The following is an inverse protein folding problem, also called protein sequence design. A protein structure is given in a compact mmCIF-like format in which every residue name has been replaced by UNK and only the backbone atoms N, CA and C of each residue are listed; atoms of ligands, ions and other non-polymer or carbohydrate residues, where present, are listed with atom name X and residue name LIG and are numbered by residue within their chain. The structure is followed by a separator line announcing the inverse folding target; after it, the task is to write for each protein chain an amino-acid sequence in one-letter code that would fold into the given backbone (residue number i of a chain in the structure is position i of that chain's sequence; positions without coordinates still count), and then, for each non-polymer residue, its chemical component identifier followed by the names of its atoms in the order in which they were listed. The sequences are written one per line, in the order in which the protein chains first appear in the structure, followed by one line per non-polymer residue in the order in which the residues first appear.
data_IF_275657171910
#
_entry.id   IF_275657171910
#
_cell.length_a   1.000
_cell.length_b   1.000
_cell.length_c   1.000
_cell.angle_alpha   90.00
_cell.angle_beta   90.00
_cell.angle_gamma   90.00
#
_symmetry.space_group_name_H-M   'P 1'
#
loop_
_entity.id
_entity.type
_entity.pdbx_description
1 polymer ?
#
# COMPACT_ATOMS: atom_id res chain seq x y z
N UNK A 1 -53.74 -17.10 -44.82
CA UNK A 1 -51.84 -16.94 -44.45
C UNK A 1 -51.71 -15.55 -43.41
N UNK A 2 -51.82 -15.61 -42.07
CA UNK A 2 -52.10 -14.82 -41.21
C UNK A 2 -50.62 -14.86 -40.23
N UNK A 3 -49.95 -13.51 -40.64
CA UNK A 3 -48.39 -13.08 -40.07
C UNK A 3 -49.03 -12.71 -38.23
N UNK A 4 -47.87 -13.33 -37.47
CA UNK A 4 -48.56 -13.24 -36.11
C UNK A 4 -47.27 -12.29 -35.88
N UNK A 5 -47.46 -10.97 -36.00
CA UNK A 5 -46.06 -10.06 -35.46
C UNK A 5 -46.57 -10.07 -33.91
N UNK A 6 -45.11 -10.43 -33.31
CA UNK A 6 -45.00 -10.84 -31.84
C UNK A 6 -43.95 -9.83 -31.38
N UNK A 7 -44.12 -8.22 -31.02
CA UNK A 7 -43.27 -7.44 -30.57
C UNK A 7 -42.72 -8.00 -29.28
N UNK A 8 -41.38 -7.89 -28.87
CA UNK A 8 -40.86 -8.53 -27.67
C UNK A 8 -40.15 -7.06 -27.29
N UNK A 9 -40.64 -6.04 -26.26
CA UNK A 9 -39.67 -5.39 -25.34
C UNK A 9 -39.30 -5.99 -24.40
N UNK A 10 -37.97 -6.03 -24.80
CA UNK A 10 -36.73 -5.86 -24.10
C UNK A 10 -36.98 -4.88 -23.42
N UNK A 11 -37.04 -5.32 -21.56
CA UNK A 11 -36.93 -3.82 -20.60
C UNK A 11 -35.61 -4.66 -20.30
N UNK A 12 -34.57 -3.54 -20.22
CA UNK A 12 -33.39 -3.15 -20.25
C UNK A 12 -33.44 -2.88 -18.58
N UNK A 13 -33.07 -3.88 -17.49
CA UNK A 13 -32.45 -3.97 -16.47
C UNK A 13 -31.32 -3.21 -16.33
N UNK A 14 -31.13 -2.43 -16.74
CA UNK A 14 -29.88 -1.34 -15.98
C UNK A 14 -29.80 -1.35 -14.76
N UNK A 15 -28.86 -2.00 -13.97
CA UNK A 15 -28.75 -1.85 -12.71
C UNK A 15 -27.98 -0.56 -12.39
N UNK A 16 -27.78 0.42 -12.32
CA UNK A 16 -26.59 1.72 -12.08
C UNK A 16 -26.58 1.29 -10.55
N UNK A 17 -25.19 1.02 -10.42
CA UNK A 17 -24.39 1.08 -9.27
C UNK A 17 -23.79 2.27 -9.18
N UNK A 18 -24.54 2.65 -8.22
CA UNK A 18 -24.13 4.09 -7.44
C UNK A 18 -23.72 4.33 -6.18
N UNK A 19 -22.43 3.65 -6.46
CA UNK A 19 -21.49 4.50 -4.92
C UNK A 19 -20.20 4.75 -5.34
N UNK A 20 -20.29 5.55 -6.27
CA UNK A 20 -18.83 5.98 -6.74
C UNK A 20 -18.42 6.99 -5.36
N UNK A 21 -17.57 6.77 -4.65
CA UNK A 21 -17.40 7.62 -3.60
C UNK A 21 -16.29 8.70 -4.86
N UNK A 22 -16.74 10.22 -4.64
CA UNK A 22 -16.67 11.20 -5.31
C UNK A 22 -14.86 11.81 -5.73
N UNK A 23 -14.50 10.46 -6.77
CA UNK A 23 -13.17 10.43 -6.98
C UNK A 23 -13.09 11.89 -7.47
N UNK A 24 -11.83 12.42 -7.45
CA UNK A 24 -11.48 14.06 -7.79
C UNK A 24 -10.77 13.73 -9.07
N UNK A 25 -11.77 13.94 -10.20
CA UNK A 25 -11.11 13.73 -11.49
C UNK A 25 -10.46 14.91 -11.92
N UNK A 26 -8.88 14.88 -11.63
CA UNK A 26 -7.48 16.11 -11.68
C UNK A 26 -7.31 16.32 -12.70
N UNK A 27 -6.29 16.90 -13.33
CA UNK A 27 -5.25 16.68 -14.38
C UNK A 27 -3.86 16.01 -14.36
N UNK A 28 -3.53 15.71 -15.29
CA UNK A 28 -2.80 14.29 -15.13
C UNK A 28 -1.37 14.74 -14.07
N UNK A 29 -1.32 15.98 -14.54
CA UNK A 29 0.16 16.75 -14.15
C UNK A 29 -0.57 17.29 -12.46
N UNK A 30 -1.36 17.24 -11.63
CA UNK A 30 -2.06 18.10 -10.74
C UNK A 30 -1.78 16.66 -9.86
N UNK A 31 -2.11 15.47 -9.98
CA UNK A 31 -2.03 14.23 -9.37
C UNK A 31 -0.71 13.56 -9.27
N UNK A 32 0.24 14.48 -7.94
CA UNK A 32 1.17 13.79 -7.33
C UNK A 32 1.86 12.67 -7.77
N UNK A 33 1.57 11.58 -6.84
CA UNK A 33 1.53 9.87 -7.46
C UNK A 33 1.39 10.08 -9.21
N UNK A 34 0.80 10.12 -9.80
CA UNK A 34 0.90 10.24 -11.33
C UNK A 34 2.07 10.63 -12.07
N UNK A 35 1.99 11.72 -11.33
CA UNK A 35 3.23 12.94 -11.96
C UNK A 35 4.47 12.58 -11.20
N UNK A 36 4.61 12.07 -10.59
CA UNK A 36 6.06 11.97 -10.15
C UNK A 36 6.43 10.38 -10.67
N UNK A 37 5.32 9.41 -11.10
CA UNK A 37 6.00 8.00 -11.67
C UNK A 37 5.93 8.41 -12.97
N UNK A 38 5.40 9.42 -13.52
CA UNK A 38 5.54 9.58 -14.83
C UNK A 38 7.18 10.22 -15.21
N UNK A 39 7.36 11.33 -14.39
CA UNK A 39 8.59 12.06 -14.22
C UNK A 39 9.63 10.75 -14.09
N UNK A 40 10.01 10.02 -13.17
CA UNK A 40 11.03 8.53 -12.68
C UNK A 40 10.39 7.59 -13.65
N UNK A 41 9.72 7.52 -14.42
CA UNK A 41 9.51 6.37 -15.25
C UNK A 41 10.90 5.25 -16.04
N UNK A 42 11.83 5.78 -16.47
CA UNK A 42 13.03 5.40 -16.27
C UNK A 42 13.73 4.41 -15.44
N UNK A 43 13.56 5.17 -14.05
CA UNK A 43 13.87 4.54 -12.94
C UNK A 43 13.22 3.54 -12.39
N UNK A 44 11.72 3.16 -12.42
CA UNK A 44 10.75 2.62 -12.26
C UNK A 44 11.19 1.16 -13.10
N UNK A 45 11.28 0.08 -12.72
CA UNK A 45 11.62 -1.32 -13.64
C UNK A 45 10.10 -1.80 -14.50
N UNK A 46 10.08 -1.68 -15.51
CA UNK A 46 8.81 -2.66 -15.85
C UNK A 46 8.26 -3.71 -15.58
N UNK A 47 8.41 -4.06 -14.35
CA UNK A 47 8.06 -5.36 -13.55
C UNK A 47 7.15 -4.79 -12.32
N UNK A 48 7.25 -3.24 -12.13
CA UNK A 48 6.00 -2.91 -11.11
C UNK A 48 4.94 -2.21 -11.59
N UNK A 49 4.67 -2.82 -13.28
CA UNK A 49 3.46 -2.74 -13.55
C UNK A 49 3.19 -1.85 -15.21
N UNK A 50 2.17 -2.45 -15.97
CA UNK A 50 2.07 -1.56 -17.09
C UNK A 50 1.44 -0.28 -17.19
N UNK A 51 2.53 0.67 -16.90
CA UNK A 51 2.13 1.85 -16.44
C UNK A 51 0.72 2.66 -17.33
N UNK A 52 1.12 2.45 -18.92
CA UNK A 52 0.26 2.73 -19.99
C UNK A 52 -1.03 2.36 -19.94
N UNK A 53 -1.32 0.69 -19.11
CA UNK A 53 -2.44 0.31 -18.68
C UNK A 53 -3.16 1.00 -17.45
N UNK A 54 -2.61 1.27 -16.21
CA UNK A 54 -2.90 2.24 -15.21
C UNK A 54 -3.69 3.23 -15.76
N UNK A 55 -2.67 4.29 -16.55
CA UNK A 55 -3.11 5.04 -17.15
C UNK A 55 -4.22 5.35 -17.74
N UNK A 56 -4.59 4.23 -18.29
CA UNK A 56 -5.86 3.97 -19.26
C UNK A 56 -6.89 3.67 -18.29
N UNK A 57 -6.75 2.71 -17.00
CA UNK A 57 -7.76 2.29 -16.51
C UNK A 57 -8.10 3.81 -14.92
N UNK A 58 -7.26 4.61 -14.84
CA UNK A 58 -7.84 5.60 -14.29
C UNK A 58 -7.89 7.36 -15.02
N UNK A 59 -8.17 6.85 -16.56
CA UNK A 59 -7.96 7.94 -17.34
C UNK A 59 -9.64 8.49 -16.96
N UNK A 60 -10.15 9.35 -16.56
CA UNK A 60 -11.51 10.24 -16.53
C UNK A 60 -11.94 10.86 -17.43
N UNK A 61 -11.23 11.54 -18.72
CA UNK A 61 -11.62 12.58 -19.60
C UNK A 61 -10.21 13.12 -19.80
N UNK A 62 -10.51 14.18 -21.02
CA UNK A 62 -9.47 15.07 -21.13
C UNK A 62 -10.59 16.17 -21.38
N UNK A 63 -9.52 17.42 -21.29
CA UNK A 63 -10.09 18.66 -21.65
C UNK A 63 -8.93 19.74 -22.27
N UNK A 64 -9.10 21.19 -22.18
CA UNK A 64 -7.98 21.55 -23.25
C UNK A 64 -6.75 21.52 -22.70
N UNK A 65 -6.46 21.56 -21.46
CA UNK A 65 -5.06 21.55 -20.65
C UNK A 65 -4.71 20.27 -20.66
N UNK A 66 -5.26 19.29 -21.66
CA UNK A 66 -4.47 17.65 -21.36
C UNK A 66 -5.39 16.54 -20.86
N UNK A 67 -5.08 15.41 -20.88
CA UNK A 67 -5.37 14.27 -20.20
C UNK A 67 -5.91 14.69 -18.63
N UNK A 68 -7.52 14.12 -18.33
CA UNK A 68 -7.78 14.08 -16.68
C UNK A 68 -7.62 12.55 -16.26
N UNK A 69 -6.89 12.07 -14.91
CA UNK A 69 -7.11 11.06 -14.23
C UNK A 69 -7.94 11.16 -12.64
N UNK A 70 -8.13 9.73 -12.31
CA UNK A 70 -8.98 10.07 -11.28
C UNK A 70 -7.70 9.64 -10.19
N UNK A 71 -7.61 10.63 -9.32
CA UNK A 71 -6.66 10.91 -8.34
C UNK A 71 -6.89 10.53 -6.79
N UNK A 72 -6.32 9.73 -6.46
CA UNK A 72 -6.93 8.94 -4.96
C UNK A 72 -5.93 9.75 -3.77
N UNK A 73 -6.31 10.87 -3.47
CA UNK A 73 -6.10 11.96 -2.68
C UNK A 73 -6.23 11.38 -1.22
N UNK A 74 -7.34 10.57 -1.06
CA UNK A 74 -7.49 9.40 -0.03
C UNK A 74 -5.92 8.63 0.54
N UNK A 75 -4.85 9.53 1.51
CA UNK A 75 -3.95 8.57 1.84
C UNK A 75 -4.76 7.46 3.10
N UNK A 76 -4.83 6.25 2.68
CA UNK A 76 -4.97 5.28 3.54
C UNK A 76 -4.26 5.21 4.59
N UNK A 77 -4.16 5.81 6.03
CA UNK A 77 -3.94 5.41 7.50
C UNK A 77 -4.12 4.06 7.57
N UNK A 78 -3.71 2.98 7.29
CA UNK A 78 -4.06 1.83 7.84
C UNK A 78 -3.73 1.98 9.64
N UNK A 79 -4.38 2.17 10.35
CA UNK A 79 -4.25 1.80 11.64
C UNK A 79 -4.01 0.39 11.32
N UNK A 80 -2.42 0.18 12.33
CA UNK A 80 -2.09 -1.47 12.41
C UNK A 80 -3.11 -2.25 13.22
N UNK A 81 -3.90 -2.32 13.10
CA UNK A 81 -5.01 -2.74 14.52
C UNK A 81 -5.49 -4.45 14.03
N UNK A 82 -5.76 -4.68 12.77
CA UNK A 82 -5.82 -6.25 12.36
C UNK A 82 -4.87 -6.81 11.73
N UNK A 83 -4.03 -7.37 12.56
CA UNK A 83 -2.62 -8.70 12.33
C UNK A 83 -3.28 -9.13 13.80
N UNK A 84 -4.28 -9.40 13.86
CA UNK A 84 -4.72 -10.68 15.31
C UNK A 84 -4.39 -11.81 14.58
N UNK A 85 -3.31 -12.25 15.08
CA UNK A 85 -3.11 -13.58 15.20
C UNK A 85 -4.48 -14.63 15.01
N UNK A 86 -3.95 -14.90 14.02
CA UNK A 86 -4.16 -16.95 13.85
C UNK A 86 -3.31 -17.46 14.07
N UNK A 87 -2.94 -17.41 15.39
CA UNK A 87 -2.30 -18.18 16.09
C UNK A 87 -2.50 -20.00 15.29
N UNK A 88 -1.37 -20.52 14.58
CA UNK A 88 -1.62 -21.73 13.62
C UNK A 88 -1.57 -22.58 14.60
N UNK A 89 -3.24 -23.02 15.12
CA UNK A 89 -3.47 -24.22 16.02
C UNK A 89 -3.15 -25.48 15.11
N UNK A 90 -1.95 -25.86 14.90
CA UNK A 90 -1.41 -26.85 14.44
C UNK A 90 -1.62 -27.47 16.17
N UNK A 91 -2.58 -27.46 17.02
CA UNK A 91 -2.13 -28.54 18.38
C UNK A 91 -2.78 -29.68 17.65
N UNK A 92 -1.38 -30.39 17.57
CA UNK A 92 -1.71 -31.99 17.77
C UNK A 92 0.04 -32.52 17.79
N UNK A 93 0.71 -32.14 18.91
CA UNK A 93 2.01 -32.73 19.17
C UNK A 93 2.14 -32.89 20.55
N UNK A 94 1.67 -33.76 21.30
CA UNK A 94 2.04 -34.44 22.57
C UNK A 94 3.18 -35.05 22.49
N UNK A 95 4.06 -34.05 23.31
CA UNK A 95 5.42 -34.04 23.42
C UNK A 95 5.82 -33.88 24.28
N UNK A 96 5.68 -34.68 25.89
CA UNK A 96 6.22 -34.15 27.07
C UNK A 96 7.77 -33.82 27.01
N UNK A 97 7.82 -32.44 26.89
CA UNK A 97 9.51 -31.49 27.32
C UNK A 97 9.70 -31.01 28.47
N UNK A 98 9.91 -31.44 29.78
CA UNK A 98 10.48 -30.48 30.51
C UNK A 98 11.78 -29.48 29.80
N UNK A 99 11.51 -28.21 29.72
CA UNK A 99 12.43 -27.51 28.97
C UNK A 99 12.40 -26.26 30.06
N UNK A 100 13.07 -26.55 30.93
CA UNK A 100 13.74 -25.24 31.72
C UNK A 100 14.77 -24.17 31.52
N UNK A 101 13.90 -23.02 30.60
CA UNK A 101 14.95 -21.99 30.37
C UNK A 101 14.12 -20.39 30.16
N UNK A 102 14.42 -20.36 31.63
CA UNK A 102 14.09 -19.28 32.81
C UNK A 102 14.91 -17.83 31.56
N UNK A 103 14.95 -17.45 30.28
CA UNK A 103 15.49 -16.66 29.75
C UNK A 103 14.88 -15.61 29.19
N UNK A 104 13.28 -14.67 29.45
CA UNK A 104 13.64 -13.31 28.61
C UNK A 104 12.46 -13.59 27.41
N UNK A 105 11.28 -14.59 28.33
CA UNK A 105 10.26 -13.63 27.22
C UNK A 105 10.00 -12.16 27.66
N UNK A 106 10.53 -11.34 27.23
CA UNK A 106 10.11 -10.00 27.05
C UNK A 106 8.48 -9.72 26.07
N UNK A 107 7.57 -10.10 26.85
CA UNK A 107 6.37 -9.82 26.22
C UNK A 107 5.45 -8.75 27.08
N UNK A 108 6.10 -7.72 27.75
CA UNK A 108 5.42 -6.80 28.46
C UNK A 108 5.32 -5.42 27.47
N UNK A 109 3.47 -5.28 28.05
CA UNK A 109 3.47 -3.59 27.76
C UNK A 109 3.66 -2.46 27.75
N UNK A 110 4.91 -2.87 28.15
CA UNK A 110 5.79 -1.35 29.50
C UNK A 110 6.73 -1.19 28.73
N UNK A 111 6.80 -0.60 27.51
CA UNK A 111 7.81 0.41 27.02
C UNK A 111 7.63 2.12 26.80
N UNK A 112 6.83 1.67 27.96
CA UNK A 112 6.59 3.43 28.36
C UNK A 112 8.06 3.36 29.08
N UNK A 113 8.79 4.75 28.54
CA UNK A 113 9.55 5.70 29.83
C UNK A 113 11.47 5.18 29.15
N UNK A 114 11.47 5.45 28.36
CA UNK A 114 12.90 5.70 28.45
C UNK A 114 13.05 7.25 28.19
N UNK A 115 13.37 8.07 29.39
CA UNK A 115 13.40 9.01 29.96
C UNK A 115 14.49 9.79 28.88
N UNK A 116 15.45 9.59 28.33
CA UNK A 116 16.62 10.20 27.10
C UNK A 116 16.05 10.32 26.24
N UNK A 117 15.90 11.19 26.02
CA UNK A 117 15.77 12.52 24.53
C UNK A 117 15.74 12.48 22.95
N UNK A 118 14.82 11.48 22.57
CA UNK A 118 14.62 11.55 21.11
C UNK A 118 13.86 10.47 20.87
N UNK A 119 12.90 11.00 21.56
CA UNK A 119 11.47 9.95 20.96
C UNK A 119 11.64 9.59 19.32
N UNK A 120 11.93 8.29 18.49
CA UNK A 120 11.57 8.38 17.44
C UNK A 120 10.50 9.04 16.77
N UNK A 121 10.44 9.92 16.00
CA UNK A 121 8.90 10.54 15.55
C UNK A 121 8.62 10.38 14.13
N UNK A 122 8.34 9.86 13.10
CA UNK A 122 7.86 10.07 12.00
C UNK A 122 7.31 8.87 11.20
N UNK A 123 6.77 8.90 10.17
CA UNK A 123 6.38 7.90 9.03
C UNK A 123 7.10 7.46 7.70
N UNK A 124 6.85 6.11 7.04
CA UNK A 124 7.26 6.28 5.51
C UNK A 124 5.61 6.33 5.23
N UNK A 125 5.58 6.68 3.68
CA UNK A 125 4.44 6.71 2.53
C UNK A 125 4.73 5.88 1.56
N UNK A 126 4.31 4.70 1.23
CA UNK A 126 4.49 3.97 0.38
C UNK A 126 3.56 4.34 -0.38
N UNK A 127 3.39 4.53 -1.82
CA UNK A 127 3.09 4.74 -3.06
C UNK A 127 2.96 3.34 -3.64
N UNK A 128 1.73 2.63 -3.46
CA UNK A 128 1.56 1.30 -4.28
C UNK A 128 0.64 1.33 -5.14
N UNK A 129 1.29 0.83 -6.22
CA UNK A 129 0.76 0.24 -7.84
C UNK A 129 -0.19 -1.17 -7.55
N UNK A 130 -1.42 -1.12 -7.71
CA UNK A 130 -2.09 -2.48 -8.29
C UNK A 130 -2.53 -2.07 -9.54
N UNK A 131 -3.20 -3.55 -9.91
CA UNK A 131 -3.76 -3.55 -11.64
C UNK A 131 -4.42 -2.38 -12.16
N UNK A 132 -5.39 -1.88 -11.28
CA UNK A 132 -5.95 -0.89 -12.01
C UNK A 132 -6.71 0.45 -11.33
N UNK A 133 -5.26 0.41 -10.14
CA UNK A 133 -5.44 1.63 -9.39
C UNK A 133 -4.07 1.83 -8.75
N UNK A 134 -3.94 2.90 -7.97
CA UNK A 134 -2.77 3.14 -6.95
C UNK A 134 -3.53 3.66 -5.73
N UNK A 135 -3.30 3.79 -4.58
CA UNK A 135 -3.00 3.91 -3.50
C UNK A 135 -2.11 4.46 -2.30
N UNK A 136 -1.90 5.59 -1.45
CA UNK A 136 -0.80 6.13 -0.89
C UNK A 136 -1.39 5.44 0.65
N UNK A 137 0.07 5.36 1.07
CA UNK A 137 0.07 4.23 2.50
C UNK A 137 0.70 5.24 3.42
N UNK A 138 0.49 5.46 4.72
CA UNK A 138 1.13 5.94 5.61
C UNK A 138 1.42 4.87 6.50
N UNK A 139 2.52 4.52 6.88
CA UNK A 139 2.83 3.73 7.71
C UNK A 139 3.44 4.54 9.42
N UNK A 140 3.10 4.42 10.52
CA UNK A 140 3.81 4.80 11.56
C UNK A 140 4.84 4.34 12.65
N UNK A 141 4.25 2.95 12.92
CA UNK A 141 5.41 1.67 13.05
C UNK A 141 5.46 0.66 12.62
N UNK A 142 4.93 -0.02 12.35
CA UNK A 142 5.67 -1.21 11.28
C UNK A 142 4.29 -2.14 10.44
N UNK A 143 4.75 -2.77 9.00
CA UNK A 143 3.85 -2.96 8.38
C UNK A 143 4.35 -4.46 8.00
N UNK A 144 3.77 -5.35 8.58
CA UNK A 144 3.89 -6.94 8.19
C UNK A 144 3.72 -7.08 6.75
N UNK A 145 2.87 -6.62 6.35
CA UNK A 145 2.52 -7.25 4.70
C UNK A 145 1.95 -6.04 3.84
N UNK A 146 2.42 -5.76 2.74
CA UNK A 146 1.99 -4.61 1.57
C UNK A 146 1.37 -5.61 0.50
N UNK A 147 0.52 -5.01 -0.11
CA UNK A 147 0.16 -5.46 -1.23
C UNK A 147 0.42 -5.02 -2.39
N UNK A 148 0.56 -5.05 -3.89
CA UNK A 148 0.79 -4.61 -4.93
C UNK A 148 2.08 -4.43 -5.04
N UNK A 149 2.77 -3.58 -5.54
CA UNK A 149 4.07 -2.89 -6.31
C UNK A 149 4.15 -1.56 -5.35
N UNK A 150 5.40 -1.39 -4.57
CA UNK A 150 5.80 -0.27 -4.00
C UNK A 150 6.64 0.55 -5.01
N UNK A 151 6.08 1.24 -5.37
CA UNK A 151 6.80 2.62 -6.46
C UNK A 151 7.72 3.77 -6.45
N UNK A 152 7.06 3.67 -4.65
CA UNK A 152 8.02 5.25 -4.50
C UNK A 152 8.04 5.05 -3.01
N UNK A 153 8.76 5.49 -1.92
CA UNK A 153 8.55 5.48 -0.39
C UNK A 153 8.90 7.07 -0.18
N UNK A 154 8.37 7.36 0.38
CA UNK A 154 9.13 8.65 1.19
C UNK A 154 8.99 8.85 2.55
N UNK A 155 10.16 9.51 3.25
CA UNK A 155 10.34 9.23 4.88
C UNK A 155 10.17 10.66 5.20
N UNK A 156 9.35 10.88 6.22
CA UNK A 156 8.88 12.02 7.12
C UNK A 156 9.17 11.94 8.11
N UNK A 157 10.02 12.64 9.00
CA UNK A 157 10.29 12.56 10.17
C UNK A 157 11.50 12.68 11.15
N UNK A 158 12.16 11.90 11.94
CA UNK A 158 13.62 12.17 12.25
C UNK A 158 13.74 10.69 12.74
N UNK A 159 13.42 9.74 11.77
CA UNK A 159 13.49 7.89 12.06
C UNK A 159 13.83 7.68 10.55
N UNK A 160 14.52 6.08 11.15
CA UNK A 160 15.14 5.24 9.60
C UNK A 160 13.74 4.72 9.92
N UNK A 161 13.71 3.63 8.39
CA UNK A 161 12.78 2.61 7.80
C UNK A 161 13.87 1.65 7.26
N UNK A 162 13.09 -0.07 7.16
CA UNK A 162 13.63 -0.65 6.86
C UNK A 162 12.51 -1.34 6.13
N UNK A 163 12.96 -1.52 5.42
CA UNK A 163 12.14 -2.32 4.07
C UNK A 163 12.54 -3.56 3.56
N UNK A 164 11.94 -4.21 3.95
CA UNK A 164 12.26 -5.73 3.29
C UNK A 164 11.45 -6.77 1.77
N UNK A 165 12.30 -7.92 1.47
CA UNK A 165 11.48 -8.01 0.17
C UNK A 165 10.69 -9.27 0.19
N UNK A 166 10.45 -9.28 1.39
CA UNK A 166 9.70 -10.59 2.15
C UNK A 166 8.37 -10.32 3.04
N UNK A 167 7.34 -10.38 2.91
CA UNK A 167 6.15 -10.43 4.18
C UNK A 167 7.25 -11.01 5.59
N UNK A 168 6.37 -10.19 6.62
CA UNK A 168 6.93 -10.38 7.73
C UNK A 168 8.41 -10.40 8.61
N UNK A 169 8.83 -9.49 7.75
CA UNK A 169 10.23 -8.54 7.72
C UNK A 169 11.58 -9.47 7.49
N UNK A 170 11.52 -10.73 6.02
CA UNK A 170 11.81 -11.37 6.08
C UNK A 170 12.89 -11.22 4.76
N UNK A 171 13.82 -11.92 4.17
CA UNK A 171 14.71 -11.57 3.02
C UNK A 171 15.78 -10.48 3.32
N UNK A 172 15.72 -10.05 1.54
CA UNK A 172 16.58 -8.48 1.81
C UNK A 172 16.27 -7.14 2.56
N UNK A 173 17.12 -6.37 2.85
CA UNK A 173 16.11 -5.35 3.34
C UNK A 173 17.03 -4.42 2.42
N UNK A 174 16.27 -3.18 2.87
CA UNK A 174 16.74 -1.40 2.34
C UNK A 174 16.73 -0.91 3.59
N UNK A 175 17.45 0.16 3.75
CA UNK A 175 17.59 1.17 4.91
C UNK A 175 17.26 2.62 4.22
N UNK A 176 16.10 3.25 4.69
CA UNK A 176 15.65 4.32 4.62
C UNK A 176 15.96 5.55 5.30
N UNK A 177 16.52 6.69 5.28
CA UNK A 177 17.05 7.32 6.24
C UNK A 177 15.86 8.93 6.10
N UNK A 178 15.74 9.78 7.23
CA UNK A 178 14.84 10.69 7.04
C UNK A 178 15.24 11.77 5.44
N UNK A 179 13.99 11.84 4.99
CA UNK A 179 14.25 12.87 3.89
C UNK A 179 14.58 11.87 2.33
N UNK A 180 14.47 10.54 2.32
CA UNK A 180 14.39 9.56 1.68
C UNK A 180 13.07 9.72 0.63
N UNK A 181 12.95 10.11 -0.47
CA UNK A 181 11.93 10.09 -0.98
C UNK A 181 12.64 9.33 -2.93
N UNK A 182 12.41 7.89 -3.07
CA UNK A 182 12.89 7.94 -4.33
C UNK A 182 12.28 5.99 -4.39
N UNK A 183 12.28 6.03 -5.40
CA UNK A 183 12.06 4.60 -5.87
C UNK A 183 12.99 3.45 -5.09
N UNK A 184 12.13 2.32 -4.73
CA UNK A 184 12.82 1.55 -4.01
C UNK A 184 13.62 0.23 -4.92
N UNK A 185 14.94 0.26 -4.45
CA UNK A 185 15.96 -0.66 -5.16
C UNK A 185 15.22 -2.16 -4.78
N UNK A 186 14.58 -2.53 -3.71
CA UNK A 186 13.76 -4.09 -3.65
C UNK A 186 12.59 -3.87 -3.70
N UNK A 187 11.81 -4.92 -3.74
CA UNK A 187 10.20 -5.19 -4.28
C UNK A 187 9.87 -4.89 -2.66
N UNK A 188 9.97 -4.18 -1.94
CA UNK A 188 9.11 -3.74 -0.66
C UNK A 188 7.65 -4.91 -0.48
N UNK A 189 8.15 -5.86 0.63
CA UNK A 189 6.60 -6.62 1.08
C UNK A 189 6.13 -6.38 2.47
N UNK A 190 7.27 -6.05 3.18
CA UNK A 190 7.02 -5.37 4.55
C UNK A 190 8.09 -4.21 4.62
N UNK A 191 7.54 -3.51 6.22
CA UNK A 191 8.62 -2.15 6.31
C UNK A 191 8.48 -2.03 8.19
N UNK A 192 8.98 -1.65 8.51
CA UNK A 192 9.28 -0.93 9.85
C UNK A 192 10.13 0.01 10.36
N UNK A 193 9.49 0.80 11.20
CA UNK A 193 10.42 2.01 11.58
C UNK A 193 11.93 1.35 12.90
N UNK A 194 12.34 2.28 12.52
CA UNK A 194 13.96 1.60 13.20
C UNK A 194 14.37 3.13 13.72
N UNK A 195 15.45 3.17 15.03
CA UNK A 195 16.13 4.05 15.02
C UNK A 195 17.17 4.45 14.15
N UNK A 196 17.94 6.03 13.75
CA UNK A 196 18.96 5.86 13.47
C UNK A 196 19.70 5.90 14.06
#
# INVERSE_FOLDING_TARGET
MDFISTSLSFLSLWSFSTEKTSRNCTQLQDCGPVDWLLKNRQSVPSSVGNISELLRNINCGYNENGPKVYCSDEISEFDDEFDEIYDDYDEEASGDYDYNNSSQLRGGVIDGLSMDGSTCQGSAVCYILKTDSFYVSKVHRRRRSISGSVFRVEVVGNCCWEAYERKRFRGKFESYKPGFDTYPEILVKSIRKVHC
#
